data_IF_928854758579
#
_entry.id   IF_928854758579
#
_cell.length_a   1.000
_cell.length_b   1.000
_cell.length_c   1.000
_cell.angle_alpha   90.00
_cell.angle_beta   90.00
_cell.angle_gamma   90.00
#
_symmetry.space_group_name_H-M   'P 1'
#
loop_
_entity.id
_entity.type
_entity.pdbx_description
1 polymer ?
#
# COMPACT_ATOMS: atom_id res chain seq x y z
N UNK A 1 8.55 3.10 14.11
CA UNK A 1 9.65 2.95 12.49
C UNK A 1 9.03 3.01 11.48
N UNK A 2 9.65 3.31 10.31
CA UNK A 2 8.89 4.15 9.28
C UNK A 2 9.38 2.84 8.31
N UNK A 3 8.81 1.52 7.27
CA UNK A 3 9.34 0.87 6.36
C UNK A 3 9.22 1.48 5.31
N UNK A 4 9.73 1.34 4.86
CA UNK A 4 9.81 2.00 2.78
C UNK A 4 10.14 0.25 2.15
N UNK A 5 9.53 -0.05 1.22
CA UNK A 5 9.84 -1.22 -0.01
C UNK A 5 9.36 -0.66 -1.01
N UNK A 6 10.11 -1.03 -2.28
CA UNK A 6 9.89 -0.64 -3.35
C UNK A 6 9.49 -2.33 -4.16
N UNK A 7 8.43 -2.07 -5.12
CA UNK A 7 7.94 -3.71 -5.70
C UNK A 7 8.13 -3.10 -7.04
N UNK A 8 8.61 -3.76 -8.22
CA UNK A 8 8.99 -3.89 -9.30
C UNK A 8 8.28 -4.85 -10.46
N UNK A 9 6.80 -5.03 -10.36
CA UNK A 9 6.20 -5.93 -10.72
C UNK A 9 5.23 -5.56 -12.50
N UNK A 10 5.52 -6.49 -12.99
CA UNK A 10 5.16 -6.89 -14.42
C UNK A 10 3.71 -8.04 -14.83
N UNK A 11 2.75 -7.72 -15.85
CA UNK A 11 2.10 -8.62 -15.98
C UNK A 11 2.03 -8.45 -17.69
N UNK A 12 1.82 -9.96 -17.90
CA UNK A 12 1.63 -9.99 -18.93
C UNK A 12 0.38 -9.65 -19.98
N UNK A 13 -0.37 -9.17 -20.57
CA UNK A 13 -1.48 -8.49 -21.25
C UNK A 13 -1.97 -9.79 -22.16
N UNK A 14 -1.04 -11.28 -22.53
CA UNK A 14 -1.68 -12.11 -22.93
C UNK A 14 -1.50 -13.09 -22.51
N UNK A 15 -0.94 -13.23 -21.37
CA UNK A 15 -0.89 -14.53 -20.75
C UNK A 15 -2.03 -14.50 -19.41
N UNK A 16 -1.87 -13.61 -18.79
CA UNK A 16 -2.10 -13.11 -17.58
C UNK A 16 -0.84 -13.68 -16.60
N UNK A 17 0.20 -13.94 -17.11
CA UNK A 17 1.08 -14.34 -16.12
C UNK A 17 1.79 -13.12 -15.53
N UNK A 18 2.11 -12.94 -13.99
CA UNK A 18 2.62 -11.70 -13.07
C UNK A 18 4.12 -12.32 -13.08
N UNK A 19 5.02 -11.17 -13.05
CA UNK A 19 7.01 -11.41 -13.40
C UNK A 19 6.74 -10.38 -12.02
N UNK A 20 7.87 -10.71 -10.65
CA UNK A 20 7.92 -10.39 -9.53
C UNK A 20 9.65 -9.36 -9.69
N UNK A 21 10.00 -9.55 -11.36
CA UNK A 21 11.54 -9.26 -11.38
C UNK A 21 11.01 -8.24 -12.51
N UNK A 22 10.54 -7.75 -13.23
CA UNK A 22 10.25 -7.29 -14.05
C UNK A 22 11.25 -6.22 -14.52
N UNK A 23 12.26 -5.35 -14.01
CA UNK A 23 13.64 -4.78 -14.52
C UNK A 23 14.41 -6.27 -14.77
N UNK A 24 15.07 -7.05 -14.61
CA UNK A 24 15.43 -8.07 -14.86
C UNK A 24 14.96 -8.31 -16.67
N UNK A 25 13.77 -8.13 -16.49
CA UNK A 25 13.44 -8.45 -17.85
C UNK A 25 13.68 -7.80 -19.04
N UNK A 26 13.95 -6.38 -18.56
CA UNK A 26 14.15 -5.78 -19.71
C UNK A 26 15.75 -5.47 -19.53
N UNK A 27 16.41 -5.80 -18.52
CA UNK A 27 17.91 -5.58 -18.37
C UNK A 27 18.46 -6.10 -20.20
N UNK A 28 19.32 -5.37 -20.42
CA UNK A 28 20.34 -6.03 -22.00
C UNK A 28 19.01 -6.27 -23.06
N UNK A 29 17.54 -5.34 -23.18
CA UNK A 29 17.18 -4.95 -24.00
C UNK A 29 17.16 -3.42 -24.47
N UNK A 30 17.38 -3.23 -25.72
CA UNK A 30 17.08 -2.16 -26.13
C UNK A 30 15.65 -1.89 -26.60
N UNK A 31 14.68 -0.40 -25.88
CA UNK A 31 13.48 0.07 -25.77
C UNK A 31 13.69 0.69 -26.67
N UNK A 32 12.50 1.20 -27.64
CA UNK A 32 12.09 1.98 -28.83
C UNK A 32 11.00 2.82 -28.34
N UNK A 33 10.40 3.79 -28.72
CA UNK A 33 9.90 4.55 -27.96
C UNK A 33 8.18 4.25 -29.29
N UNK A 34 9.07 3.77 -30.08
CA UNK A 34 8.27 3.52 -31.34
C UNK A 34 8.05 2.07 -31.71
N UNK A 35 7.49 1.59 -31.86
CA UNK A 35 7.29 0.01 -32.56
C UNK A 35 7.69 -0.28 -33.99
N UNK A 36 8.63 -0.98 -34.03
CA UNK A 36 9.16 -0.85 -35.90
C UNK A 36 8.05 -1.71 -36.95
N UNK A 37 7.95 -1.29 -37.67
CA UNK A 37 6.93 -1.29 -38.95
C UNK A 37 6.75 -2.82 -39.29
N UNK A 38 7.67 -4.08 -39.06
CA UNK A 38 7.76 -4.84 -39.17
C UNK A 38 7.47 -6.17 -38.29
N UNK A 39 6.42 -5.24 -37.19
CA UNK A 39 6.43 -6.32 -35.79
C UNK A 39 4.57 -6.03 -35.76
N UNK A 40 4.79 -7.68 -35.49
CA UNK A 40 3.14 -8.06 -35.08
C UNK A 40 2.67 -8.38 -33.56
N UNK A 41 1.81 -7.38 -32.89
CA UNK A 41 1.46 -7.52 -31.72
C UNK A 41 0.29 -8.63 -31.47
N UNK A 42 0.76 -9.58 -30.68
CA UNK A 42 0.10 -10.87 -29.79
C UNK A 42 -1.92 -9.56 -29.25
N UNK A 43 -2.58 -9.75 -29.70
CA UNK A 43 -4.01 -9.83 -28.92
C UNK A 43 -3.42 -9.61 -27.61
N UNK A 44 -4.03 -8.51 -27.08
CA UNK A 44 -4.35 -8.76 -24.95
C UNK A 44 -5.34 -9.39 -24.78
N UNK A 45 -5.27 -10.29 -23.86
CA UNK A 45 -6.72 -10.67 -23.52
C UNK A 45 -7.41 -10.00 -21.54
N UNK A 46 -6.00 -9.05 -21.78
CA UNK A 46 -6.07 -8.34 -20.56
C UNK A 46 -6.56 -6.97 -21.00
N UNK A 47 -7.54 -6.12 -20.83
CA UNK A 47 -7.42 -4.43 -20.03
C UNK A 47 -6.36 -4.52 -19.36
N UNK A 48 -5.93 -2.86 -19.87
CA UNK A 48 -5.18 -2.50 -18.66
C UNK A 48 -5.75 -2.18 -17.15
N UNK A 49 -6.69 -2.06 -17.11
CA UNK A 49 -8.01 -1.41 -15.81
C UNK A 49 -7.60 -3.14 -15.29
N UNK A 50 -8.03 -4.67 -16.26
CA UNK A 50 -7.79 -5.86 -15.43
C UNK A 50 -6.53 -6.35 -14.55
N UNK A 51 -5.67 -5.76 -15.53
CA UNK A 51 -3.96 -5.50 -15.36
C UNK A 51 -3.38 -5.24 -14.28
N UNK A 52 -3.76 -3.97 -14.23
CA UNK A 52 -3.64 -3.60 -12.94
C UNK A 52 -4.23 -3.45 -11.33
N UNK A 53 -5.70 -3.78 -11.54
CA UNK A 53 -6.30 -4.89 -10.59
C UNK A 53 -5.83 -5.88 -10.22
N UNK A 54 -5.41 -6.83 -11.34
CA UNK A 54 -4.31 -8.28 -10.91
C UNK A 54 -3.26 -7.59 -9.68
N UNK A 55 -2.37 -6.77 -10.71
CA UNK A 55 -0.97 -6.48 -10.08
C UNK A 55 -1.49 -6.06 -8.31
N UNK A 56 -2.46 -5.21 -8.59
CA UNK A 56 -2.92 -4.55 -7.03
C UNK A 56 -2.84 -5.65 -5.72
N UNK A 57 -4.25 -6.58 -6.51
CA UNK A 57 -4.52 -7.51 -5.81
C UNK A 57 -3.55 -8.80 -5.31
N UNK A 58 -2.40 -8.64 -6.19
CA UNK A 58 -1.73 -10.14 -5.90
C UNK A 58 -0.42 -9.09 -4.89
N UNK A 59 -0.24 -8.12 -4.74
CA UNK A 59 0.68 -6.88 -3.83
C UNK A 59 -0.11 -7.15 -2.78
N UNK A 60 -1.42 -7.00 -2.43
CA UNK A 60 -1.90 -6.91 -1.34
C UNK A 60 -1.79 -8.28 -0.45
N UNK A 61 -1.81 -9.48 -1.25
CA UNK A 61 -2.26 -10.71 -0.71
C UNK A 61 -0.71 -10.93 -0.18
N UNK A 62 0.56 -10.19 -1.09
CA UNK A 62 2.04 -10.49 -0.91
C UNK A 62 2.12 -10.23 0.62
N UNK A 63 1.41 -8.71 0.65
CA UNK A 63 2.01 -7.71 1.62
C UNK A 63 1.09 -8.37 3.37
N UNK A 64 0.04 -8.72 2.70
CA UNK A 64 -1.12 -9.48 4.15
C UNK A 64 -0.69 -10.70 4.48
N UNK A 65 0.70 -10.94 4.06
CA UNK A 65 1.62 -12.61 4.58
C UNK A 65 3.15 -12.09 5.63
N UNK A 66 2.96 -10.21 5.87
CA UNK A 66 4.31 -10.04 6.13
C UNK A 66 3.83 -9.70 7.82
N UNK A 67 5.27 -9.90 7.95
CA UNK A 67 5.20 -9.78 9.77
C UNK A 67 4.65 -8.33 9.96
N UNK A 68 3.55 -7.93 10.65
CA UNK A 68 2.68 -7.07 11.25
C UNK A 68 2.56 -7.07 12.76
N UNK A 69 4.01 -7.47 13.56
CA UNK A 69 4.07 -7.02 15.08
C UNK A 69 3.76 -6.14 15.58
N UNK A 70 4.66 -5.31 14.68
CA UNK A 70 4.77 -3.54 14.92
C UNK A 70 3.53 -3.43 15.28
N UNK A 71 2.60 -3.51 14.19
CA UNK A 71 1.31 -3.10 14.05
C UNK A 71 0.09 -3.45 15.34
N UNK A 72 0.30 -4.13 15.91
CA UNK A 72 0.12 -5.11 17.41
C UNK A 72 0.41 -3.98 18.40
N UNK A 73 1.81 -4.51 18.72
CA UNK A 73 2.37 -3.27 19.54
C UNK A 73 1.68 -1.73 19.59
N UNK A 74 2.12 -1.19 18.52
CA UNK A 74 1.10 0.66 18.23
C UNK A 74 0.05 0.22 19.05
N UNK A 75 -0.96 -0.60 18.58
CA UNK A 75 -2.15 -0.48 18.68
C UNK A 75 -2.33 -0.96 20.27
N UNK A 76 -2.07 -1.82 20.71
CA UNK A 76 -1.32 -1.67 22.65
C UNK A 76 -1.05 -0.86 23.19
N UNK A 77 0.05 0.07 22.80
CA UNK A 77 0.65 1.08 22.94
C UNK A 77 -0.94 2.18 22.99
N UNK A 78 -1.53 2.48 21.89
CA UNK A 78 -2.69 3.44 22.04
C UNK A 78 -3.43 2.94 23.01
N UNK A 79 -3.93 1.85 23.15
CA UNK A 79 -4.45 1.18 24.47
C UNK A 79 -4.06 1.80 25.70
N UNK A 80 -3.16 1.32 25.94
CA UNK A 80 -2.62 1.71 27.29
C UNK A 80 -2.33 3.97 27.36
N UNK A 81 -1.99 4.24 26.42
CA UNK A 81 -2.25 5.95 26.12
C UNK A 81 -3.44 6.17 26.17
N UNK A 82 -4.70 5.75 25.92
CA UNK A 82 -6.12 5.95 26.16
C UNK A 82 -6.20 5.96 27.64
N UNK A 83 -5.80 4.41 28.28
CA UNK A 83 -6.35 4.50 29.49
C UNK A 83 -5.83 5.34 30.72
N UNK A 84 -4.34 6.11 30.23
CA UNK A 84 -3.74 7.23 31.12
C UNK A 84 -4.77 8.39 30.88
N UNK A 85 -5.00 8.39 29.32
CA UNK A 85 -6.16 9.83 29.15
C UNK A 85 -6.97 10.19 29.97
N UNK A 86 -7.70 8.25 30.14
CA UNK A 86 -9.02 7.92 30.72
C UNK A 86 -9.22 8.16 31.84
N UNK A 87 -8.15 7.33 32.61
CA UNK A 87 -7.87 8.09 34.37
C UNK A 87 -7.91 9.42 34.45
N UNK A 88 -7.07 10.41 33.81
CA UNK A 88 -7.05 11.78 33.97
C UNK A 88 -7.80 12.58 33.63
N UNK A 89 -8.97 12.09 33.13
CA UNK A 89 -9.78 13.07 32.92
C UNK A 89 -11.17 12.78 33.30
N UNK A 90 -10.97 11.23 34.30
CA UNK A 90 -12.55 10.82 34.71
C UNK A 90 -13.13 11.79 35.68
N UNK A 91 -11.90 11.91 36.80
CA UNK A 91 -12.82 12.81 37.34
C UNK A 91 -12.77 14.32 37.14
N UNK A 92 -12.43 14.90 36.06
CA UNK A 92 -12.93 16.09 35.52
C UNK A 92 -13.64 16.42 34.71
N UNK A 93 -14.30 15.34 34.46
CA UNK A 93 -15.72 15.19 33.39
C UNK A 93 -17.07 15.00 34.55
N UNK A 94 -16.81 15.11 36.19
CA UNK A 94 -18.19 14.76 36.36
C UNK A 94 -17.95 16.04 37.08
N UNK A 95 -17.19 17.44 36.25
CA UNK A 95 -17.64 18.75 36.42
C UNK A 95 -19.49 19.32 36.86
N UNK A 96 -19.51 20.00 37.60
CA UNK A 96 -21.17 20.30 37.34
C UNK A 96 -21.68 21.75 36.67
N UNK A 97 -20.74 22.64 36.15
CA UNK A 97 -20.34 23.63 35.68
C UNK A 97 -20.57 23.18 34.11
N UNK A 98 -21.47 23.06 33.36
CA UNK A 98 -22.19 22.61 31.62
C UNK A 98 -21.10 23.17 30.81
N UNK A 99 -20.37 24.73 31.01
CA UNK A 99 -19.54 25.19 30.03
C UNK A 99 -18.36 24.93 30.18
N UNK A 100 -17.91 24.71 31.53
CA UNK A 100 -16.61 24.07 31.95
C UNK A 100 -16.37 22.20 31.27
N UNK A 101 -17.58 22.06 31.66
CA UNK A 101 -17.21 20.08 31.44
C UNK A 101 -17.47 20.16 29.64
N UNK A 102 -17.96 21.04 29.02
CA UNK A 102 -18.51 20.96 27.70
C UNK A 102 -16.65 21.18 27.02
N UNK A 103 -16.06 22.23 27.55
CA UNK A 103 -14.50 22.43 27.37
C UNK A 103 -13.57 21.58 28.10
N UNK A 104 -13.98 20.66 28.67
CA UNK A 104 -13.01 19.48 29.27
C UNK A 104 -13.11 18.38 28.49
N UNK A 105 -14.41 18.19 28.19
CA UNK A 105 -14.88 17.28 27.05
C UNK A 105 -14.39 17.15 25.64
N UNK A 106 -14.23 18.79 25.02
CA UNK A 106 -13.53 18.88 23.87
C UNK A 106 -12.16 18.77 23.84
N UNK A 107 -10.89 19.17 24.94
CA UNK A 107 -10.16 18.74 25.25
C UNK A 107 -9.69 17.15 25.45
N UNK A 108 -10.61 16.37 26.38
CA UNK A 108 -10.43 15.10 26.33
C UNK A 108 -10.56 14.23 24.50
N UNK A 109 -11.86 14.82 23.77
CA UNK A 109 -11.89 14.29 22.75
C UNK A 109 -10.53 14.46 21.56
N UNK A 110 -9.90 16.13 21.94
CA UNK A 110 -8.79 16.09 20.82
C UNK A 110 -7.46 15.47 21.71
N UNK A 111 -7.55 15.18 22.58
CA UNK A 111 -6.36 14.58 23.20
C UNK A 111 -6.34 13.10 22.96
N UNK A 112 -7.55 12.22 22.94
CA UNK A 112 -7.76 11.05 22.37
C UNK A 112 -7.15 10.78 20.59
N UNK A 113 -7.87 11.70 20.20
CA UNK A 113 -7.79 11.66 18.54
C UNK A 113 -6.42 11.64 18.37
N UNK A 114 -5.41 13.08 19.33
CA UNK A 114 -4.18 13.19 18.58
C UNK A 114 -3.39 11.74 19.19
N UNK A 115 -3.50 11.11 20.42
CA UNK A 115 -2.94 9.93 20.63
C UNK A 115 -3.38 8.78 19.24
N UNK A 116 -4.47 8.76 18.64
CA UNK A 116 -5.03 7.84 17.87
C UNK A 116 -4.12 7.79 16.96
N UNK A 117 -3.63 9.61 16.09
CA UNK A 117 -3.47 9.81 15.17
C UNK A 117 -1.62 9.05 14.66
N UNK A 118 -1.60 9.67 16.11
CA UNK A 118 -0.10 9.32 16.56
C UNK A 118 0.72 7.63 16.10
N UNK A 119 -0.34 6.87 16.99
CA UNK A 119 -0.08 5.21 17.39
C UNK A 119 -0.46 4.41 16.64
N UNK A 120 -2.00 4.99 15.66
CA UNK A 120 -2.45 4.20 14.70
C UNK A 120 -1.42 3.53 13.79
N UNK A 121 -1.92 2.30 13.44
CA UNK A 121 -0.66 1.30 12.49
C UNK A 121 -1.11 1.63 10.46
N UNK A 122 -0.86 2.25 9.98
CA UNK A 122 -0.86 2.76 8.50
C UNK A 122 0.12 2.11 7.42
N UNK A 123 -0.54 1.26 6.66
CA UNK A 123 0.19 0.65 5.41
C UNK A 123 -0.45 1.57 4.12
N UNK A 124 0.69 2.13 3.39
CA UNK A 124 0.18 3.38 2.75
C UNK A 124 0.64 2.11 0.75
N UNK A 125 -0.37 1.90 -0.43
CA UNK A 125 0.35 1.32 -1.44
C UNK A 125 0.19 2.84 -2.19
N UNK A 126 1.11 2.95 -3.18
CA UNK A 126 1.06 3.59 -3.80
C UNK A 126 2.06 3.83 -5.58
N UNK A 127 1.50 3.57 -6.74
CA UNK A 127 2.38 3.66 -7.93
C UNK A 127 2.91 4.92 -8.62
N UNK A 128 4.47 4.54 -8.50
CA UNK A 128 5.49 5.49 -8.92
C UNK A 128 5.75 5.68 -10.22
N UNK A 129 5.56 4.49 -10.94
CA UNK A 129 5.57 4.59 -12.52
C UNK A 129 5.19 3.20 -12.96
N UNK A 130 4.52 3.23 -14.02
CA UNK A 130 3.76 2.50 -14.99
C UNK A 130 4.24 2.82 -16.63
N UNK A 131 4.36 1.11 -17.04
CA UNK A 131 4.42 1.44 -18.71
C UNK A 131 3.61 0.00 -19.60
N UNK A 132 3.38 0.58 -20.36
CA UNK A 132 3.02 -0.11 -21.38
C UNK A 132 4.60 -0.93 -22.44
N UNK A 133 4.75 -2.08 -22.34
CA UNK A 133 5.89 -3.09 -22.69
C UNK A 133 5.55 -3.70 -23.98
N UNK A 134 5.86 -3.71 -25.02
CA UNK A 134 5.51 -4.29 -26.67
C UNK A 134 7.32 -5.20 -26.18
N UNK A 135 7.36 -6.58 -25.87
CA UNK A 135 8.70 -7.44 -25.78
C UNK A 135 8.49 -8.42 -27.02
N UNK A 136 9.56 -8.86 -27.87
CA UNK A 136 9.95 -9.74 -28.68
C UNK A 136 10.14 -10.86 -27.71
N UNK A 137 9.67 -11.92 -28.41
CA UNK A 137 9.84 -13.22 -28.17
C UNK A 137 11.42 -13.44 -27.94
N UNK A 138 12.21 -13.91 -27.09
CA UNK A 138 13.45 -14.34 -27.86
C UNK A 138 13.16 -15.55 -28.57
N UNK A 139 13.55 -15.21 -30.20
CA UNK A 139 12.88 -16.58 -30.65
C UNK A 139 14.47 -17.58 -30.61
N UNK A 140 14.74 -17.85 -29.35
CA UNK A 140 15.23 -18.99 -28.74
C UNK A 140 14.15 -19.74 -27.41
N UNK A 141 13.40 -20.64 -27.72
CA UNK A 141 12.41 -21.01 -26.86
C UNK A 141 11.85 -22.56 -27.68
N UNK A 142 12.78 -23.28 -28.09
CA UNK A 142 12.70 -24.49 -28.94
C UNK A 142 13.63 -25.61 -28.25
N UNK A 143 13.48 -25.65 -27.46
CA UNK A 143 14.33 -26.96 -26.95
C UNK A 143 13.37 -27.64 -25.90
#
# INVERSE_FOLDING_TARGET
>A
MKREELYYLGISLSSRAISANFPGILEGRDLTPRLPESVHVRPAILSLKEAASILENHLIQQLSKLDYEWASLARERLEDEWLVIDGYYEDLLKEQDEEKKALIEAQYQNRRSEMQWQYEPKVSLSTITCGLFHLCSPVNAST
#
